data_IF_123983389100
#
_entry.id   IF_123983389100
#
_cell.length_a   1.000
_cell.length_b   1.000
_cell.length_c   1.000
_cell.angle_alpha   90.00
_cell.angle_beta   90.00
_cell.angle_gamma   90.00
#
_symmetry.space_group_name_H-M   'P 1'
#
loop_
_entity.id
_entity.type
_entity.pdbx_description
1 polymer ?
2 non-polymer ?
3 water ?
#
# COMPACT_ATOMS: atom_id res chain seq x y z
N UNK A 6 -11.33 -19.05 -6.76
CA UNK A 6 -11.83 -18.27 -7.89
C UNK A 6 -10.69 -17.58 -8.63
N UNK A 7 -9.48 -18.10 -8.47
CA UNK A 7 -8.30 -17.60 -9.15
C UNK A 7 -7.51 -18.79 -9.68
N UNK A 8 -7.17 -18.75 -10.96
CA UNK A 8 -6.52 -19.88 -11.59
C UNK A 8 -5.23 -20.22 -10.85
N UNK A 9 -4.89 -21.52 -10.72
CA UNK A 9 -3.63 -21.87 -10.07
C UNK A 9 -2.43 -21.35 -10.84
N UNK A 10 -1.38 -20.98 -10.10
CA UNK A 10 -0.15 -20.49 -10.69
C UNK A 10 0.82 -21.64 -10.93
N UNK A 11 1.58 -21.54 -12.03
CA UNK A 11 2.62 -22.50 -12.31
C UNK A 11 3.84 -22.20 -11.44
N UNK A 12 4.71 -23.20 -11.22
CA UNK A 12 5.94 -22.92 -10.47
C UNK A 12 6.81 -21.85 -11.12
N UNK A 13 6.80 -21.77 -12.45
CA UNK A 13 7.57 -20.74 -13.14
C UNK A 13 6.98 -19.37 -12.88
N UNK A 14 5.66 -19.25 -13.03
CA UNK A 14 5.01 -17.96 -12.81
C UNK A 14 5.16 -17.51 -11.36
N UNK A 15 5.02 -18.44 -10.42
CA UNK A 15 5.19 -18.09 -9.00
C UNK A 15 6.60 -17.59 -8.74
N UNK A 16 7.60 -18.21 -9.37
CA UNK A 16 8.98 -17.74 -9.19
C UNK A 16 9.18 -16.38 -9.84
N UNK A 17 8.59 -16.18 -11.02
CA UNK A 17 8.67 -14.87 -11.67
C UNK A 17 8.06 -13.78 -10.80
N UNK A 18 6.93 -14.07 -10.17
CA UNK A 18 6.24 -13.06 -9.37
C UNK A 18 7.12 -12.58 -8.22
N UNK A 19 7.93 -13.46 -7.64
CA UNK A 19 8.82 -13.06 -6.56
C UNK A 19 9.98 -12.21 -7.04
N UNK A 20 10.27 -12.22 -8.35
CA UNK A 20 11.41 -11.50 -8.90
C UNK A 20 11.05 -10.11 -9.40
N UNK A 21 9.79 -9.68 -9.26
CA UNK A 21 9.36 -8.38 -9.76
C UNK A 21 8.67 -7.62 -8.63
N UNK A 22 8.59 -6.31 -8.80
CA UNK A 22 8.07 -5.44 -7.76
C UNK A 22 6.56 -5.59 -7.62
N UNK A 23 6.07 -5.30 -6.41
CA UNK A 23 4.63 -5.22 -6.20
C UNK A 23 4.07 -4.00 -6.93
N UNK A 24 2.80 -4.10 -7.31
CA UNK A 24 2.20 -3.13 -8.23
C UNK A 24 0.92 -2.56 -7.66
N UNK A 25 0.62 -1.34 -8.07
CA UNK A 25 -0.56 -0.60 -7.64
C UNK A 25 -1.52 -0.51 -8.81
N UNK A 26 -2.80 -0.76 -8.55
CA UNK A 26 -3.87 -0.56 -9.52
C UNK A 26 -4.71 0.62 -9.03
N UNK A 27 -4.65 1.73 -9.76
CA UNK A 27 -5.43 2.90 -9.44
C UNK A 27 -6.78 2.77 -10.12
N UNK A 28 -7.86 3.03 -9.37
CA UNK A 28 -9.21 2.79 -9.84
C UNK A 28 -10.02 4.08 -9.78
N UNK A 29 -10.63 4.43 -10.90
CA UNK A 29 -11.62 5.50 -10.95
C UNK A 29 -12.97 4.97 -10.49
N UNK A 30 -13.85 5.88 -10.09
CA UNK A 30 -15.18 5.49 -9.62
C UNK A 30 -16.25 5.73 -10.68
N UNK A 31 -16.53 7.00 -10.97
CA UNK A 31 -17.68 7.33 -11.81
C UNK A 31 -17.48 6.84 -13.24
N UNK A 32 -18.45 6.07 -13.72
CA UNK A 32 -18.48 5.48 -15.06
C UNK A 32 -17.39 4.44 -15.27
N UNK A 33 -16.62 4.11 -14.24
CA UNK A 33 -15.68 3.00 -14.27
C UNK A 33 -16.15 1.83 -13.43
N UNK A 34 -16.47 2.07 -12.16
CA UNK A 34 -17.00 1.04 -11.27
C UNK A 34 -18.45 1.26 -10.89
N UNK A 35 -18.94 2.49 -10.95
CA UNK A 35 -20.29 2.84 -10.55
C UNK A 35 -20.81 3.93 -11.48
N UNK A 36 -22.12 4.13 -11.45
CA UNK A 36 -22.74 5.34 -11.99
C UNK A 36 -23.82 5.78 -11.02
N UNK A 37 -23.84 7.08 -10.72
CA UNK A 37 -24.79 7.63 -9.77
C UNK A 37 -25.45 8.86 -10.37
N UNK A 38 -26.60 9.21 -9.80
CA UNK A 38 -27.31 10.44 -10.14
C UNK A 38 -27.98 10.95 -8.88
N UNK A 39 -28.20 12.25 -8.83
CA UNK A 39 -28.87 12.86 -7.70
C UNK A 39 -30.33 13.12 -8.07
N UNK A 40 -30.99 13.99 -7.31
CA UNK A 40 -32.42 14.21 -7.48
C UNK A 40 -32.68 15.18 -8.62
N UNK A 41 -33.55 14.79 -9.54
CA UNK A 41 -33.92 15.64 -10.66
C UNK A 41 -33.79 14.94 -12.00
N UNK A 50 -35.38 2.31 -15.93
CA UNK A 50 -35.29 2.61 -14.51
C UNK A 50 -35.14 1.38 -13.65
N UNK A 51 -34.06 1.30 -12.88
CA UNK A 51 -33.82 0.16 -12.03
C UNK A 51 -33.48 0.61 -10.63
N UNK A 52 -33.79 -0.18 -9.62
CA UNK A 52 -33.51 0.24 -8.23
C UNK A 52 -32.02 0.35 -8.00
N UNK A 53 -31.57 1.43 -7.35
CA UNK A 53 -30.14 1.59 -7.12
C UNK A 53 -29.60 0.56 -6.14
N UNK A 54 -28.29 0.36 -6.20
CA UNK A 54 -27.65 -0.61 -5.31
C UNK A 54 -27.49 -0.05 -3.90
N UNK A 55 -27.15 1.22 -3.78
CA UNK A 55 -27.21 1.90 -2.49
C UNK A 55 -27.48 3.39 -2.74
N UNK A 56 -27.87 4.08 -1.67
CA UNK A 56 -28.24 5.49 -1.73
C UNK A 56 -27.40 6.24 -0.71
N UNK A 57 -26.65 7.23 -1.18
CA UNK A 57 -25.83 8.07 -0.32
C UNK A 57 -26.57 9.35 0.03
N UNK A 58 -26.48 9.75 1.30
CA UNK A 58 -26.98 11.04 1.77
C UNK A 58 -25.77 11.86 2.20
N UNK A 59 -25.39 12.84 1.39
CA UNK A 59 -24.27 13.72 1.68
C UNK A 59 -24.76 15.15 1.63
N UNK A 60 -24.28 15.97 2.57
CA UNK A 60 -24.58 17.40 2.58
C UNK A 60 -23.38 18.13 2.01
N UNK A 61 -23.62 18.95 0.99
CA UNK A 61 -22.58 19.65 0.26
C UNK A 61 -22.92 21.13 0.25
N UNK A 62 -21.96 21.97 0.66
CA UNK A 62 -22.23 23.37 0.95
C UNK A 62 -23.41 23.50 1.89
N UNK A 63 -23.53 22.55 2.81
CA UNK A 63 -24.57 22.54 3.84
C UNK A 63 -25.98 22.45 3.23
N UNK A 64 -26.07 21.80 2.07
CA UNK A 64 -27.35 21.40 1.49
C UNK A 64 -27.39 19.88 1.39
N UNK A 65 -28.41 19.22 1.92
CA UNK A 65 -28.42 17.75 1.91
C UNK A 65 -28.81 17.23 0.52
N UNK A 66 -28.05 16.26 0.02
CA UNK A 66 -28.20 15.75 -1.33
C UNK A 66 -28.24 14.24 -1.29
N UNK A 67 -29.09 13.65 -2.12
CA UNK A 67 -29.22 12.20 -2.24
C UNK A 67 -28.65 11.74 -3.56
N UNK A 68 -27.76 10.75 -3.50
CA UNK A 68 -27.15 10.16 -4.69
C UNK A 68 -27.59 8.69 -4.77
N UNK A 69 -28.21 8.33 -5.88
CA UNK A 69 -28.64 6.95 -6.15
C UNK A 69 -27.54 6.29 -6.98
N UNK A 70 -26.86 5.31 -6.40
CA UNK A 70 -25.63 4.76 -6.95
C UNK A 70 -25.89 3.37 -7.49
N UNK A 71 -25.46 3.13 -8.73
CA UNK A 71 -25.58 1.84 -9.38
C UNK A 71 -24.19 1.24 -9.55
N UNK A 72 -24.03 -0.01 -9.13
CA UNK A 72 -22.78 -0.73 -9.32
C UNK A 72 -22.71 -1.28 -10.74
N UNK A 73 -21.55 -1.13 -11.36
CA UNK A 73 -21.30 -1.79 -12.64
C UNK A 73 -21.35 -3.30 -12.45
N UNK A 74 -21.94 -4.04 -13.38
CA UNK A 74 -22.02 -5.50 -13.20
C UNK A 74 -20.67 -6.13 -12.89
N UNK A 75 -20.64 -6.98 -11.86
CA UNK A 75 -19.50 -7.80 -11.48
C UNK A 75 -18.41 -7.01 -10.76
N UNK A 76 -18.72 -5.82 -10.25
CA UNK A 76 -17.67 -5.00 -9.63
C UNK A 76 -17.19 -5.63 -8.33
N UNK A 77 -18.10 -6.24 -7.56
CA UNK A 77 -17.70 -6.86 -6.30
C UNK A 77 -16.75 -8.04 -6.56
N UNK A 78 -17.13 -8.93 -7.47
CA UNK A 78 -16.25 -10.03 -7.84
C UNK A 78 -14.92 -9.49 -8.38
N UNK A 79 -15.00 -8.50 -9.26
CA UNK A 79 -13.79 -7.91 -9.83
C UNK A 79 -12.86 -7.41 -8.73
N UNK A 80 -13.40 -6.62 -7.80
CA UNK A 80 -12.56 -6.07 -6.72
C UNK A 80 -11.99 -7.19 -5.86
N UNK A 81 -12.79 -8.23 -5.59
CA UNK A 81 -12.30 -9.34 -4.79
C UNK A 81 -11.09 -9.99 -5.44
N UNK A 82 -11.10 -10.12 -6.76
CA UNK A 82 -10.02 -10.82 -7.45
C UNK A 82 -8.77 -9.94 -7.55
N UNK A 83 -8.92 -8.73 -8.08
CA UNK A 83 -7.73 -7.91 -8.32
C UNK A 83 -7.07 -7.46 -7.02
N UNK A 84 -7.82 -7.42 -5.91
CA UNK A 84 -7.22 -7.08 -4.63
C UNK A 84 -6.21 -8.14 -4.18
N UNK A 85 -6.24 -9.33 -4.78
CA UNK A 85 -5.24 -10.34 -4.52
C UNK A 85 -3.98 -10.16 -5.36
N UNK A 86 -4.04 -9.33 -6.40
CA UNK A 86 -2.92 -9.13 -7.30
C UNK A 86 -2.26 -7.76 -7.18
N UNK A 87 -3.03 -6.74 -6.78
CA UNK A 87 -2.54 -5.38 -6.76
C UNK A 87 -2.96 -4.70 -5.46
N UNK A 88 -2.20 -3.68 -5.08
CA UNK A 88 -2.66 -2.73 -4.08
C UNK A 88 -3.60 -1.75 -4.78
N UNK A 89 -4.84 -1.68 -4.31
CA UNK A 89 -5.85 -0.86 -4.95
C UNK A 89 -5.87 0.53 -4.34
N UNK A 90 -5.98 1.53 -5.21
CA UNK A 90 -6.03 2.94 -4.79
C UNK A 90 -7.12 3.62 -5.58
N UNK A 91 -8.04 4.27 -4.87
CA UNK A 91 -9.08 5.07 -5.53
C UNK A 91 -8.51 6.44 -5.85
N UNK A 92 -8.66 6.86 -7.11
CA UNK A 92 -8.27 8.20 -7.55
C UNK A 92 -9.45 8.79 -8.30
N UNK A 93 -10.14 9.73 -7.68
CA UNK A 93 -11.34 10.33 -8.24
C UNK A 93 -11.22 11.85 -8.23
N UNK A 94 -11.85 12.49 -9.20
CA UNK A 94 -11.95 13.93 -9.23
C UNK A 94 -13.18 14.45 -8.49
N UNK A 95 -13.96 13.55 -7.90
CA UNK A 95 -15.12 13.96 -7.12
C UNK A 95 -14.68 14.59 -5.80
N UNK A 96 -15.60 15.29 -5.17
CA UNK A 96 -15.35 15.83 -3.84
C UNK A 96 -15.27 14.71 -2.82
N UNK A 97 -14.40 14.89 -1.83
CA UNK A 97 -14.12 13.82 -0.88
C UNK A 97 -15.40 13.32 -0.21
N UNK A 98 -16.32 14.24 0.11
CA UNK A 98 -17.54 13.83 0.80
C UNK A 98 -18.31 12.80 -0.02
N UNK A 99 -18.28 12.92 -1.35
CA UNK A 99 -18.95 11.96 -2.22
C UNK A 99 -18.07 10.75 -2.49
N UNK A 100 -16.85 10.97 -2.98
CA UNK A 100 -15.98 9.87 -3.33
C UNK A 100 -15.70 8.95 -2.14
N UNK A 101 -15.57 9.52 -0.95
CA UNK A 101 -15.27 8.70 0.22
C UNK A 101 -16.44 7.79 0.57
N UNK A 102 -17.67 8.31 0.51
CA UNK A 102 -18.83 7.49 0.84
C UNK A 102 -19.01 6.36 -0.16
N UNK A 103 -18.84 6.65 -1.45
CA UNK A 103 -18.92 5.59 -2.46
C UNK A 103 -17.89 4.51 -2.16
N UNK A 104 -16.66 4.92 -1.86
CA UNK A 104 -15.60 3.93 -1.62
C UNK A 104 -15.91 3.10 -0.38
N UNK A 105 -16.46 3.71 0.66
CA UNK A 105 -16.85 2.95 1.84
C UNK A 105 -17.85 1.86 1.49
N UNK A 106 -18.87 2.21 0.70
CA UNK A 106 -19.88 1.23 0.34
C UNK A 106 -19.30 0.16 -0.58
N UNK A 107 -18.44 0.56 -1.52
CA UNK A 107 -17.83 -0.41 -2.42
C UNK A 107 -16.92 -1.37 -1.66
N UNK A 108 -16.08 -0.83 -0.77
CA UNK A 108 -15.19 -1.67 0.01
C UNK A 108 -15.98 -2.71 0.81
N UNK A 109 -17.11 -2.31 1.38
CA UNK A 109 -17.98 -3.20 2.12
C UNK A 109 -17.21 -4.00 3.17
N UNK A 110 -16.38 -3.30 3.93
CA UNK A 110 -15.65 -3.85 5.07
C UNK A 110 -14.60 -4.87 4.68
N UNK A 111 -14.31 -5.03 3.38
CA UNK A 111 -13.25 -5.94 2.96
C UNK A 111 -11.86 -5.34 3.17
N UNK A 112 -11.75 -4.02 3.33
CA UNK A 112 -10.49 -3.35 3.61
C UNK A 112 -9.51 -3.48 2.43
N UNK A 113 -10.00 -3.16 1.23
CA UNK A 113 -9.18 -3.19 0.04
C UNK A 113 -9.12 -1.84 -0.67
N UNK A 114 -10.01 -0.90 -0.34
CA UNK A 114 -10.07 0.41 -0.96
C UNK A 114 -9.79 1.51 0.06
N UNK A 115 -8.88 1.26 1.00
CA UNK A 115 -8.64 2.20 2.08
C UNK A 115 -7.83 3.42 1.64
N UNK A 116 -7.08 3.33 0.56
CA UNK A 116 -6.25 4.43 0.08
C UNK A 116 -7.00 5.17 -1.03
N UNK A 117 -7.30 6.45 -0.79
CA UNK A 117 -8.11 7.24 -1.71
C UNK A 117 -7.47 8.59 -1.95
N UNK A 118 -7.64 9.08 -3.18
CA UNK A 118 -7.25 10.43 -3.58
C UNK A 118 -8.44 11.09 -4.27
N UNK A 119 -8.70 12.34 -3.93
CA UNK A 119 -9.90 13.00 -4.40
C UNK A 119 -9.58 14.24 -5.23
N UNK A 120 -10.56 15.15 -5.37
CA UNK A 120 -10.40 16.30 -6.25
C UNK A 120 -9.16 17.11 -5.89
N UNK A 121 -8.93 17.34 -4.60
CA UNK A 121 -7.82 18.17 -4.17
C UNK A 121 -6.47 17.63 -4.60
N UNK A 122 -6.40 16.41 -5.13
CA UNK A 122 -5.16 15.83 -5.61
C UNK A 122 -5.07 15.76 -7.13
N UNK A 123 -6.09 16.23 -7.84
CA UNK A 123 -6.07 16.27 -9.30
C UNK A 123 -5.62 17.65 -9.77
N UNK A 124 -5.04 17.67 -10.97
CA UNK A 124 -4.66 18.91 -11.65
C UNK A 124 -5.66 19.20 -12.76
N UNK A 125 -6.20 20.41 -12.78
CA UNK A 125 -7.16 20.80 -13.81
C UNK A 125 -6.43 21.31 -15.04
N UNK A 126 -6.83 20.84 -16.21
CA UNK A 126 -6.15 21.18 -17.45
C UNK A 126 -7.13 21.01 -18.61
N UNK A 127 -7.37 22.10 -19.34
CA UNK A 127 -8.26 22.08 -20.51
C UNK A 127 -9.59 21.41 -20.17
N UNK A 128 -10.17 21.81 -19.04
CA UNK A 128 -11.45 21.29 -18.63
C UNK A 128 -11.46 19.86 -18.16
N UNK A 129 -10.29 19.24 -17.99
CA UNK A 129 -10.18 17.86 -17.56
C UNK A 129 -9.35 17.78 -16.28
N UNK A 130 -9.81 16.97 -15.33
CA UNK A 130 -9.04 16.70 -14.12
C UNK A 130 -8.00 15.62 -14.42
N UNK A 131 -6.73 15.97 -14.32
CA UNK A 131 -5.64 15.03 -14.55
C UNK A 131 -5.26 14.40 -13.22
N UNK A 132 -5.13 13.09 -13.20
CA UNK A 132 -4.75 12.34 -12.00
C UNK A 132 -3.27 11.98 -12.15
N UNK A 133 -2.41 12.81 -11.57
CA UNK A 133 -0.97 12.62 -11.62
C UNK A 133 -0.59 11.38 -10.82
N UNK A 134 -0.30 10.28 -11.53
CA UNK A 134 -0.05 9.01 -10.87
C UNK A 134 1.11 9.09 -9.89
N UNK A 135 2.08 9.97 -10.15
CA UNK A 135 3.24 10.06 -9.26
C UNK A 135 2.84 10.51 -7.86
N UNK A 136 1.64 11.10 -7.70
CA UNK A 136 1.13 11.40 -6.37
C UNK A 136 0.95 10.12 -5.59
N UNK A 137 0.53 9.05 -6.26
CA UNK A 137 0.27 7.76 -5.62
C UNK A 137 1.55 6.94 -5.52
N UNK A 138 2.40 7.00 -6.53
CA UNK A 138 3.57 6.13 -6.62
C UNK A 138 4.43 6.59 -7.80
N UNK A 139 5.60 7.16 -7.52
CA UNK A 139 6.42 7.77 -8.55
C UNK A 139 7.26 6.75 -9.32
N UNK A 140 7.32 5.50 -8.88
CA UNK A 140 7.97 4.45 -9.65
C UNK A 140 6.98 3.97 -10.69
N UNK A 141 7.04 4.57 -11.88
CA UNK A 141 6.05 4.33 -12.92
C UNK A 141 6.16 2.94 -13.54
N UNK A 142 7.15 2.13 -13.14
CA UNK A 142 7.20 0.75 -13.60
C UNK A 142 6.15 -0.13 -12.95
N UNK A 143 5.55 0.31 -11.84
CA UNK A 143 4.77 -0.56 -10.98
C UNK A 143 3.43 0.05 -10.59
N UNK A 144 2.86 0.90 -11.45
CA UNK A 144 1.57 1.51 -11.19
C UNK A 144 0.74 1.50 -12.46
N UNK A 145 -0.56 1.25 -12.30
CA UNK A 145 -1.51 1.16 -13.40
C UNK A 145 -2.77 1.91 -12.99
N UNK A 146 -3.43 2.52 -13.98
CA UNK A 146 -4.68 3.24 -13.76
C UNK A 146 -5.75 2.69 -14.70
N UNK A 147 -6.90 2.35 -14.12
CA UNK A 147 -8.09 1.94 -14.87
C UNK A 147 -9.09 3.09 -14.80
N UNK A 148 -9.33 3.74 -15.93
CA UNK A 148 -10.17 4.93 -15.96
C UNK A 148 -10.91 4.98 -17.29
N UNK A 149 -12.17 5.43 -17.23
CA UNK A 149 -12.99 5.55 -18.43
C UNK A 149 -12.76 6.85 -19.19
N UNK A 150 -12.09 7.83 -18.59
CA UNK A 150 -11.81 9.10 -19.25
C UNK A 150 -10.34 9.16 -19.63
N UNK A 151 -9.99 9.16 -20.91
CA UNK A 151 -8.56 9.26 -21.27
C UNK A 151 -7.92 10.55 -20.79
N UNK A 152 -8.70 11.61 -20.59
CA UNK A 152 -8.14 12.84 -20.07
C UNK A 152 -7.54 12.68 -18.69
N UNK A 153 -8.05 11.71 -17.91
CA UNK A 153 -7.60 11.58 -16.53
C UNK A 153 -6.15 11.12 -16.45
N UNK A 154 -5.69 10.29 -17.39
CA UNK A 154 -4.31 9.82 -17.43
C UNK A 154 -3.55 10.44 -18.60
N UNK A 155 -3.87 11.70 -18.91
CA UNK A 155 -3.20 12.39 -20.01
C UNK A 155 -1.69 12.48 -19.78
N UNK A 156 -1.26 12.52 -18.52
CA UNK A 156 0.16 12.61 -18.19
C UNK A 156 0.83 11.25 -18.07
N UNK A 157 0.06 10.16 -18.12
CA UNK A 157 0.63 8.82 -17.97
C UNK A 157 -0.11 7.83 -18.85
N UNK A 158 -0.16 8.07 -20.17
CA UNK A 158 -0.84 7.11 -21.06
C UNK A 158 -0.18 5.74 -21.08
N UNK A 159 1.12 5.67 -20.79
CA UNK A 159 1.83 4.40 -20.78
C UNK A 159 1.46 3.51 -19.59
N UNK A 160 0.75 4.05 -18.60
CA UNK A 160 0.37 3.30 -17.41
C UNK A 160 -1.14 3.08 -17.32
N UNK A 161 -1.85 3.28 -18.42
CA UNK A 161 -3.31 3.35 -18.39
C UNK A 161 -3.93 2.12 -19.06
N UNK A 162 -4.96 1.58 -18.42
CA UNK A 162 -5.86 0.61 -19.02
C UNK A 162 -7.18 1.32 -19.30
N UNK A 163 -7.55 1.57 -20.56
CA UNK A 163 -8.85 2.19 -20.82
C UNK A 163 -9.98 1.20 -20.66
N UNK A 164 -11.16 1.74 -20.36
CA UNK A 164 -12.36 0.93 -20.19
C UNK A 164 -13.55 1.76 -20.67
N UNK A 165 -14.52 1.10 -21.27
CA UNK A 165 -15.72 1.79 -21.73
C UNK A 165 -16.44 2.44 -20.56
N UNK A 166 -16.97 3.64 -20.80
CA UNK A 166 -17.78 4.30 -19.78
C UNK A 166 -19.08 3.54 -19.60
N UNK A 167 -19.49 3.36 -18.34
CA UNK A 167 -20.69 2.62 -18.00
C UNK A 167 -21.70 3.52 -17.30
N UNK A 168 -22.96 3.41 -17.69
CA UNK A 168 -24.02 4.20 -17.10
C UNK A 168 -25.18 3.35 -16.62
N UNK A 169 -25.50 2.26 -17.32
CA UNK A 169 -26.67 1.48 -16.98
C UNK A 169 -26.71 0.09 -17.61
N UNK A 170 -26.00 -0.09 -18.73
CA UNK A 170 -26.08 -1.34 -19.50
C UNK A 170 -25.95 -2.56 -18.59
N UNK A 171 -27.03 -3.33 -18.39
CA UNK A 171 -26.94 -4.48 -17.48
C UNK A 171 -26.14 -5.64 -18.05
N UNK A 172 -25.90 -5.67 -19.36
CA UNK A 172 -25.15 -6.75 -19.99
C UNK A 172 -23.65 -6.49 -20.02
N UNK A 173 -23.18 -5.42 -19.40
CA UNK A 173 -21.75 -5.09 -19.40
C UNK A 173 -20.96 -6.17 -18.67
N UNK A 174 -19.88 -6.63 -19.29
CA UNK A 174 -18.98 -7.61 -18.68
C UNK A 174 -17.53 -7.13 -18.72
N UNK A 175 -17.31 -5.82 -18.86
CA UNK A 175 -15.96 -5.32 -19.11
C UNK A 175 -15.03 -5.62 -17.94
N UNK A 176 -15.54 -5.51 -16.70
CA UNK A 176 -14.70 -5.80 -15.55
C UNK A 176 -14.24 -7.27 -15.56
N UNK A 177 -15.13 -8.18 -15.96
CA UNK A 177 -14.75 -9.58 -16.07
C UNK A 177 -13.71 -9.79 -17.16
N UNK A 178 -13.88 -9.11 -18.30
CA UNK A 178 -12.98 -9.29 -19.43
C UNK A 178 -11.59 -8.74 -19.18
N UNK A 179 -11.40 -7.94 -18.13
CA UNK A 179 -10.09 -7.39 -17.80
C UNK A 179 -9.26 -8.31 -16.91
N UNK A 180 -9.87 -9.35 -16.33
CA UNK A 180 -9.19 -10.08 -15.27
C UNK A 180 -7.97 -10.84 -15.76
N UNK A 181 -8.04 -11.61 -16.85
CA UNK A 181 -6.82 -12.34 -17.27
C UNK A 181 -5.69 -11.42 -17.66
N UNK A 182 -5.99 -10.29 -18.31
CA UNK A 182 -4.95 -9.33 -18.67
C UNK A 182 -4.31 -8.74 -17.42
N UNK A 183 -5.13 -8.34 -16.44
CA UNK A 183 -4.59 -7.81 -15.20
C UNK A 183 -3.80 -8.87 -14.45
N UNK A 184 -4.24 -10.13 -14.53
CA UNK A 184 -3.47 -11.24 -13.98
C UNK A 184 -2.09 -11.32 -14.63
N UNK A 185 -2.06 -11.39 -15.96
CA UNK A 185 -0.78 -11.54 -16.66
C UNK A 185 0.11 -10.33 -16.47
N UNK A 186 -0.48 -9.14 -16.34
CA UNK A 186 0.33 -7.92 -16.28
C UNK A 186 1.21 -7.89 -15.03
N UNK A 187 0.77 -8.51 -13.94
CA UNK A 187 1.51 -8.42 -12.69
C UNK A 187 2.78 -9.26 -12.69
N UNK A 188 3.04 -10.03 -13.75
CA UNK A 188 4.28 -10.77 -13.87
C UNK A 188 5.35 -10.00 -14.63
N UNK A 189 5.03 -8.83 -15.15
CA UNK A 189 6.02 -7.98 -15.79
C UNK A 189 6.85 -7.25 -14.74
N UNK A 190 8.08 -6.91 -15.10
CA UNK A 190 8.91 -6.06 -14.25
C UNK A 190 8.53 -4.60 -14.40
N UNK A 191 8.07 -4.20 -15.60
CA UNK A 191 7.63 -2.84 -15.87
C UNK A 191 6.30 -2.93 -16.62
N UNK A 192 5.22 -2.47 -15.98
CA UNK A 192 3.90 -2.57 -16.60
C UNK A 192 3.87 -1.84 -17.93
N UNK A 193 4.73 -0.84 -18.10
CA UNK A 193 4.75 -0.10 -19.37
C UNK A 193 5.24 -0.96 -20.52
N UNK A 194 5.96 -2.06 -20.25
CA UNK A 194 6.34 -2.97 -21.32
C UNK A 194 5.10 -3.43 -22.10
N UNK A 195 3.99 -3.61 -21.42
CA UNK A 195 2.74 -4.06 -22.04
C UNK A 195 1.85 -2.88 -22.41
N UNK A 196 1.62 -1.95 -21.47
CA UNK A 196 0.64 -0.90 -21.68
C UNK A 196 1.12 0.18 -22.64
N UNK A 197 2.44 0.27 -22.89
CA UNK A 197 2.94 1.27 -23.83
C UNK A 197 2.66 0.91 -25.28
N UNK A 198 2.49 -0.38 -25.59
CA UNK A 198 2.12 -0.77 -26.95
C UNK A 198 0.73 -0.27 -27.29
N UNK A 199 -0.26 -0.57 -26.44
CA UNK A 199 -1.64 -0.21 -26.68
C UNK A 199 -1.81 1.31 -26.73
N UNK A 208 4.10 2.17 -36.07
CA UNK A 208 2.82 2.18 -36.76
C UNK A 208 2.86 1.30 -38.00
N UNK A 209 4.00 1.32 -38.70
CA UNK A 209 4.18 0.50 -39.89
C UNK A 209 4.84 -0.84 -39.60
N UNK A 210 5.60 -0.94 -38.52
CA UNK A 210 6.37 -2.15 -38.23
C UNK A 210 5.50 -3.18 -37.53
N UNK A 211 6.09 -4.34 -37.26
CA UNK A 211 5.44 -5.38 -36.49
C UNK A 211 6.14 -5.62 -35.17
N UNK A 212 6.89 -4.62 -34.69
CA UNK A 212 7.63 -4.73 -33.44
C UNK A 212 6.74 -4.31 -32.28
N UNK A 213 6.47 -5.25 -31.38
CA UNK A 213 5.85 -4.91 -30.11
C UNK A 213 6.88 -4.57 -29.04
N UNK A 214 8.15 -4.92 -29.27
CA UNK A 214 9.23 -4.69 -28.31
C UNK A 214 10.26 -3.76 -28.94
N UNK A 215 10.87 -2.94 -28.08
CA UNK A 215 11.97 -2.06 -28.49
C UNK A 215 13.22 -2.30 -27.65
N UNK A 216 13.24 -3.32 -26.82
CA UNK A 216 14.41 -3.65 -26.02
C UNK A 216 14.29 -5.10 -25.57
N UNK A 217 15.42 -5.66 -25.12
CA UNK A 217 15.40 -7.02 -24.59
C UNK A 217 14.64 -7.07 -23.27
N UNK A 218 14.68 -6.00 -22.48
CA UNK A 218 13.96 -6.00 -21.21
C UNK A 218 12.46 -5.99 -21.43
N UNK A 219 11.98 -5.17 -22.37
CA UNK A 219 10.56 -5.18 -22.70
C UNK A 219 10.15 -6.53 -23.29
N UNK A 220 10.99 -7.12 -24.14
CA UNK A 220 10.67 -8.41 -24.73
C UNK A 220 10.55 -9.48 -23.66
N UNK A 221 11.42 -9.44 -22.65
CA UNK A 221 11.32 -10.40 -21.56
C UNK A 221 10.02 -10.20 -20.78
N UNK A 222 9.55 -8.96 -20.65
CA UNK A 222 8.30 -8.71 -19.95
C UNK A 222 7.11 -9.25 -20.72
N UNK A 223 7.16 -9.20 -22.07
CA UNK A 223 6.08 -9.78 -22.86
C UNK A 223 6.11 -11.30 -22.81
N UNK A 224 7.31 -11.89 -22.72
CA UNK A 224 7.40 -13.33 -22.52
C UNK A 224 6.73 -13.76 -21.23
N UNK A 225 6.95 -12.99 -20.15
CA UNK A 225 6.31 -13.29 -18.88
C UNK A 225 4.80 -13.04 -18.96
N UNK A 226 4.41 -11.91 -19.56
CA UNK A 226 3.00 -11.61 -19.76
C UNK A 226 2.31 -12.76 -20.50
N UNK A 227 2.89 -13.18 -21.62
CA UNK A 227 2.27 -14.23 -22.42
C UNK A 227 2.28 -15.58 -21.71
N UNK A 228 3.31 -15.84 -20.90
CA UNK A 228 3.38 -17.12 -20.19
C UNK A 228 2.16 -17.32 -19.29
N UNK A 229 1.73 -16.27 -18.60
CA UNK A 229 0.55 -16.38 -17.75
C UNK A 229 -0.70 -16.60 -18.59
N UNK A 230 -0.82 -15.89 -19.71
CA UNK A 230 -1.94 -16.13 -20.62
C UNK A 230 -1.94 -17.57 -21.12
N UNK A 231 -0.74 -18.12 -21.39
CA UNK A 231 -0.65 -19.51 -21.80
C UNK A 231 -1.27 -20.44 -20.76
N UNK A 232 -1.08 -20.12 -19.48
CA UNK A 232 -1.66 -20.94 -18.43
C UNK A 232 -3.18 -20.88 -18.44
N UNK A 233 -3.74 -19.74 -18.86
CA UNK A 233 -5.20 -19.64 -19.02
C UNK A 233 -5.68 -20.54 -20.16
N UNK A 234 -5.01 -20.45 -21.32
CA UNK A 234 -5.50 -21.12 -22.52
C UNK A 234 -5.46 -22.64 -22.36
N UNK A 235 -4.39 -23.16 -21.77
CA UNK A 235 -4.15 -24.60 -21.74
C UNK A 235 -4.41 -25.21 -20.36
N UNK A 236 -5.22 -24.55 -19.53
CA UNK A 236 -5.45 -25.04 -18.18
C UNK A 236 -6.24 -26.34 -18.15
N UNK A 237 -6.99 -26.65 -19.22
CA UNK A 237 -7.83 -27.85 -19.23
C UNK A 237 -7.05 -29.14 -19.48
N UNK A 238 -5.80 -29.04 -19.92
CA UNK A 238 -4.96 -30.22 -20.09
C UNK A 238 -4.19 -30.58 -18.81
N UNK A 239 -4.58 -30.02 -17.68
CA UNK A 239 -3.94 -30.31 -16.40
C UNK A 239 -4.66 -31.46 -15.70
N UNK A 240 -4.06 -31.99 -14.63
CA UNK A 240 -4.74 -33.09 -13.91
C UNK A 240 -6.12 -32.72 -13.40
N UNK A 241 -6.79 -33.66 -12.74
CA UNK A 241 -8.17 -33.47 -12.31
C UNK A 241 -8.33 -32.17 -11.53
N UNK A 242 -7.59 -32.03 -10.43
CA UNK A 242 -7.85 -30.95 -9.48
C UNK A 242 -7.55 -29.61 -10.11
N UNK A 243 -6.39 -29.46 -10.75
CA UNK A 243 -6.07 -28.21 -11.42
C UNK A 243 -7.05 -27.95 -12.56
N UNK A 244 -7.54 -29.02 -13.20
CA UNK A 244 -8.49 -28.84 -14.29
C UNK A 244 -9.86 -28.41 -13.77
N UNK A 245 -10.23 -28.82 -12.55
CA UNK A 245 -11.50 -28.38 -11.98
C UNK A 245 -11.45 -26.90 -11.62
N UNK A 246 -10.33 -26.43 -11.07
CA UNK A 246 -10.19 -25.02 -10.78
C UNK A 246 -10.14 -24.19 -12.06
N UNK A 247 -9.67 -24.79 -13.15
CA UNK A 247 -9.67 -24.11 -14.44
C UNK A 247 -11.09 -23.92 -14.97
N UNK A 248 -11.87 -25.00 -15.01
CA UNK A 248 -13.26 -24.90 -15.47
C UNK A 248 -14.02 -23.87 -14.66
N UNK A 249 -13.78 -23.82 -13.35
CA UNK A 249 -14.41 -22.79 -12.52
C UNK A 249 -14.00 -21.40 -12.98
N UNK A 250 -12.71 -21.21 -13.23
CA UNK A 250 -12.20 -19.89 -13.61
C UNK A 250 -12.81 -19.45 -14.94
N UNK A 251 -12.84 -20.36 -15.91
CA UNK A 251 -13.37 -20.01 -17.23
C UNK A 251 -14.87 -19.74 -17.17
N UNK A 252 -15.61 -20.51 -16.37
CA UNK A 252 -17.04 -20.29 -16.24
C UNK A 252 -17.35 -19.01 -15.48
N UNK A 253 -16.41 -18.49 -14.70
CA UNK A 253 -16.62 -17.27 -13.93
C UNK A 253 -16.11 -16.03 -14.66
N UNK A 254 -15.11 -16.16 -15.52
CA UNK A 254 -14.46 -15.01 -16.13
C UNK A 254 -15.03 -14.69 -17.51
N UNK A 255 -16.21 -15.22 -17.83
CA UNK A 255 -16.92 -14.87 -19.06
C UNK A 255 -16.09 -15.20 -20.30
N UNK A 256 -15.70 -16.48 -20.39
CA UNK A 256 -14.88 -16.94 -21.50
C UNK A 256 -15.56 -18.11 -22.23
N UNK B 6 22.17 -2.54 4.25
CA UNK B 6 22.26 -3.98 4.07
C UNK B 6 21.41 -4.71 5.11
N UNK B 7 20.89 -5.88 4.74
CA UNK B 7 20.01 -6.65 5.60
C UNK B 7 20.61 -8.04 5.79
N UNK B 8 20.37 -8.61 6.97
CA UNK B 8 20.90 -9.93 7.29
C UNK B 8 20.24 -10.99 6.40
N UNK B 9 21.01 -11.94 5.87
CA UNK B 9 20.41 -12.96 4.99
C UNK B 9 19.34 -13.77 5.72
N UNK B 10 18.37 -14.25 4.95
CA UNK B 10 17.26 -15.04 5.47
C UNK B 10 17.58 -16.52 5.38
N UNK B 11 17.28 -17.25 6.45
CA UNK B 11 17.45 -18.69 6.44
C UNK B 11 16.35 -19.34 5.59
N UNK B 12 16.59 -20.57 5.11
CA UNK B 12 15.54 -21.25 4.34
C UNK B 12 14.28 -21.46 5.14
N UNK B 13 14.42 -21.72 6.45
CA UNK B 13 13.25 -21.90 7.30
C UNK B 13 12.44 -20.61 7.36
N UNK B 14 13.10 -19.49 7.64
CA UNK B 14 12.38 -18.23 7.81
C UNK B 14 11.89 -17.68 6.47
N UNK B 15 12.62 -17.93 5.39
CA UNK B 15 12.15 -17.54 4.07
C UNK B 15 10.82 -18.21 3.76
N UNK B 16 10.72 -19.52 4.01
CA UNK B 16 9.45 -20.21 3.83
C UNK B 16 8.38 -19.66 4.75
N UNK B 17 8.75 -19.37 6.01
CA UNK B 17 7.79 -18.80 6.94
C UNK B 17 7.23 -17.48 6.43
N UNK B 18 8.10 -16.63 5.87
CA UNK B 18 7.64 -15.34 5.35
C UNK B 18 6.57 -15.53 4.29
N UNK B 19 6.64 -16.61 3.52
CA UNK B 19 5.63 -16.88 2.49
C UNK B 19 4.32 -17.39 3.07
N UNK B 20 4.33 -17.87 4.32
CA UNK B 20 3.15 -18.43 4.95
C UNK B 20 2.36 -17.41 5.76
N UNK B 21 2.69 -16.12 5.67
CA UNK B 21 2.02 -15.10 6.48
C UNK B 21 1.73 -13.89 5.60
N UNK B 22 0.72 -13.12 6.03
CA UNK B 22 0.29 -11.95 5.26
C UNK B 22 1.33 -10.85 5.34
N UNK B 23 1.41 -10.04 4.28
CA UNK B 23 2.23 -8.85 4.31
C UNK B 23 1.64 -7.85 5.30
N UNK B 24 2.52 -7.05 5.90
CA UNK B 24 2.15 -6.20 7.03
C UNK B 24 2.40 -4.74 6.73
N UNK B 25 1.62 -3.89 7.37
CA UNK B 25 1.73 -2.44 7.23
C UNK B 25 2.43 -1.88 8.46
N UNK B 26 3.40 -1.00 8.26
CA UNK B 26 4.07 -0.28 9.34
C UNK B 26 3.64 1.18 9.26
N UNK B 27 2.80 1.58 10.20
CA UNK B 27 2.33 2.98 10.29
C UNK B 27 3.35 3.77 11.08
N UNK B 28 3.76 4.92 10.54
CA UNK B 28 4.80 5.73 11.13
C UNK B 28 4.26 7.13 11.44
N UNK B 29 4.43 7.55 12.68
CA UNK B 29 4.22 8.94 13.04
C UNK B 29 5.35 9.80 12.46
N UNK B 30 5.14 11.11 12.44
CA UNK B 30 6.13 12.06 11.95
C UNK B 30 6.77 12.84 13.09
N UNK B 31 6.04 13.80 13.67
CA UNK B 31 6.64 14.72 14.63
C UNK B 31 7.10 13.99 15.88
N UNK B 32 8.36 14.21 16.25
CA UNK B 32 9.01 13.62 17.43
C UNK B 32 9.17 12.11 17.31
N UNK B 33 8.83 11.52 16.17
CA UNK B 33 9.10 10.12 15.88
C UNK B 33 10.15 9.97 14.79
N UNK B 34 9.94 10.58 13.63
CA UNK B 34 10.92 10.60 12.55
C UNK B 34 11.60 11.94 12.39
N UNK B 35 10.97 13.03 12.82
CA UNK B 35 11.48 14.38 12.61
C UNK B 35 11.04 15.27 13.75
N UNK B 36 11.69 16.42 13.88
CA UNK B 36 11.24 17.48 14.76
C UNK B 36 11.41 18.82 14.04
N UNK B 37 10.40 19.68 14.17
CA UNK B 37 10.38 20.95 13.44
C UNK B 37 9.96 22.07 14.38
N UNK B 38 10.34 23.29 13.99
CA UNK B 38 9.94 24.50 14.70
C UNK B 38 9.69 25.59 13.67
N UNK B 39 8.75 26.48 13.98
CA UNK B 39 8.45 27.61 13.12
C UNK B 39 9.24 28.82 13.60
N UNK B 40 8.90 30.00 13.07
CA UNK B 40 9.59 31.24 13.40
C UNK B 40 8.86 31.92 14.56
N UNK B 41 9.60 32.19 15.63
CA UNK B 41 9.02 32.85 16.80
C UNK B 41 9.20 34.35 16.79
N UNK B 49 22.02 25.53 21.19
CA UNK B 49 21.64 24.12 21.07
C UNK B 49 21.28 23.86 19.62
N UNK B 50 21.45 24.89 18.81
CA UNK B 50 20.87 24.96 17.49
C UNK B 50 21.83 24.54 16.43
N UNK B 51 21.48 23.48 15.71
CA UNK B 51 22.22 23.01 14.55
C UNK B 51 21.47 23.37 13.28
N UNK B 52 22.14 23.41 12.13
CA UNK B 52 21.44 23.75 10.88
C UNK B 52 20.39 22.71 10.55
N UNK B 53 19.23 23.13 10.06
CA UNK B 53 18.15 22.17 9.78
C UNK B 53 18.41 21.40 8.50
N UNK B 54 17.78 20.22 8.43
CA UNK B 54 17.97 19.36 7.26
C UNK B 54 17.23 19.89 6.05
N UNK B 55 16.04 20.47 6.26
CA UNK B 55 15.35 21.17 5.19
C UNK B 55 14.37 22.16 5.81
N UNK B 56 13.97 23.14 5.01
CA UNK B 56 13.06 24.19 5.44
C UNK B 56 11.84 24.16 4.54
N UNK B 57 10.66 24.20 5.15
CA UNK B 57 9.39 24.09 4.44
C UNK B 57 8.68 25.43 4.45
N UNK B 58 8.17 25.83 3.29
CA UNK B 58 7.38 27.06 3.14
C UNK B 58 5.96 26.63 2.79
N UNK B 59 5.07 26.69 3.78
CA UNK B 59 3.68 26.30 3.61
C UNK B 59 2.80 27.50 3.91
N UNK B 60 1.68 27.60 3.19
CA UNK B 60 0.69 28.65 3.42
C UNK B 60 -0.43 28.04 4.25
N UNK B 61 -0.57 28.50 5.49
CA UNK B 61 -1.61 28.06 6.40
C UNK B 61 -2.53 29.24 6.68
N UNK B 62 -3.83 29.05 6.45
CA UNK B 62 -4.80 30.13 6.62
C UNK B 62 -4.39 31.35 5.81
N UNK B 63 -3.83 31.10 4.63
CA UNK B 63 -3.32 32.16 3.74
C UNK B 63 -2.20 32.95 4.40
N UNK B 64 -1.47 32.33 5.31
CA UNK B 64 -0.35 32.97 6.00
C UNK B 64 0.92 32.17 5.78
N UNK B 65 1.82 32.64 4.90
CA UNK B 65 3.15 32.01 4.79
C UNK B 65 3.81 31.70 6.12
N UNK B 66 4.09 30.42 6.36
CA UNK B 66 4.82 29.96 7.54
C UNK B 66 6.02 29.15 7.06
N UNK B 67 7.13 29.29 7.77
CA UNK B 67 8.35 28.54 7.46
C UNK B 67 8.66 27.58 8.61
N UNK B 68 8.89 26.33 8.27
CA UNK B 68 9.21 25.28 9.23
C UNK B 68 10.64 24.80 9.03
N UNK B 69 11.42 24.77 10.10
CA UNK B 69 12.78 24.25 10.09
C UNK B 69 12.73 22.83 10.63
N UNK B 70 12.96 21.86 9.77
CA UNK B 70 12.74 20.44 10.08
C UNK B 70 14.08 19.77 10.28
N UNK B 71 14.24 19.12 11.43
CA UNK B 71 15.42 18.32 11.74
C UNK B 71 15.05 16.85 11.66
N UNK B 72 15.90 16.07 11.00
CA UNK B 72 15.69 14.62 10.91
C UNK B 72 16.23 13.92 12.16
N UNK B 73 15.51 12.91 12.60
CA UNK B 73 16.03 12.06 13.66
C UNK B 73 17.21 11.24 13.11
N UNK B 74 18.26 11.05 13.90
CA UNK B 74 19.43 10.31 13.40
C UNK B 74 19.05 8.97 12.78
N UNK B 75 19.54 8.73 11.57
CA UNK B 75 19.46 7.45 10.88
C UNK B 75 18.09 7.17 10.28
N UNK B 76 17.22 8.18 10.17
CA UNK B 76 15.88 7.95 9.65
C UNK B 76 15.94 7.49 8.19
N UNK B 77 16.83 8.06 7.39
CA UNK B 77 16.93 7.68 6.00
C UNK B 77 17.29 6.21 5.87
N UNK B 78 18.32 5.76 6.58
CA UNK B 78 18.67 4.34 6.60
C UNK B 78 17.51 3.51 7.14
N UNK B 79 16.85 4.00 8.18
CA UNK B 79 15.73 3.27 8.77
C UNK B 79 14.62 3.05 7.74
N UNK B 80 14.23 4.11 7.03
CA UNK B 80 13.16 3.99 6.05
C UNK B 80 13.54 3.03 4.92
N UNK B 81 14.79 3.11 4.45
CA UNK B 81 15.18 2.27 3.33
C UNK B 81 15.16 0.79 3.70
N UNK B 82 15.45 0.47 4.96
CA UNK B 82 15.44 -0.93 5.38
C UNK B 82 14.01 -1.41 5.60
N UNK B 83 13.23 -0.70 6.41
CA UNK B 83 11.90 -1.19 6.77
C UNK B 83 10.98 -1.20 5.56
N UNK B 84 11.24 -0.35 4.56
CA UNK B 84 10.43 -0.39 3.34
C UNK B 84 10.59 -1.72 2.60
N UNK B 85 11.64 -2.48 2.91
CA UNK B 85 11.79 -3.83 2.36
C UNK B 85 10.97 -4.86 3.11
N UNK B 86 10.52 -4.54 4.34
CA UNK B 86 9.83 -5.48 5.20
C UNK B 86 8.34 -5.20 5.33
N UNK B 87 7.93 -3.94 5.24
CA UNK B 87 6.57 -3.54 5.52
C UNK B 87 6.07 -2.60 4.44
N UNK B 88 4.75 -2.56 4.27
CA UNK B 88 4.08 -1.49 3.54
C UNK B 88 4.04 -0.27 4.45
N UNK B 89 4.80 0.76 4.12
CA UNK B 89 4.92 1.94 4.98
C UNK B 89 3.75 2.89 4.75
N UNK B 90 3.22 3.42 5.85
CA UNK B 90 2.11 4.36 5.82
C UNK B 90 2.38 5.46 6.83
N UNK B 91 2.22 6.71 6.41
CA UNK B 91 2.33 7.85 7.31
C UNK B 91 0.94 8.15 7.88
N UNK B 92 0.87 8.31 9.20
CA UNK B 92 -0.36 8.66 9.89
C UNK B 92 -0.03 9.77 10.87
N UNK B 93 -0.43 11.00 10.54
CA UNK B 93 -0.08 12.17 11.31
C UNK B 93 -1.34 12.94 11.68
N UNK B 94 -1.30 13.59 12.84
CA UNK B 94 -2.37 14.49 13.25
C UNK B 94 -2.18 15.90 12.70
N UNK B 95 -1.13 16.13 11.92
CA UNK B 95 -0.91 17.43 11.32
C UNK B 95 -1.88 17.67 10.17
N UNK B 96 -2.02 18.93 9.79
CA UNK B 96 -2.77 19.27 8.60
C UNK B 96 -2.03 18.74 7.36
N UNK B 97 -2.82 18.36 6.34
CA UNK B 97 -2.22 17.73 5.17
C UNK B 97 -1.14 18.60 4.55
N UNK B 98 -1.36 19.92 4.52
CA UNK B 98 -0.40 20.81 3.88
C UNK B 98 0.98 20.69 4.50
N UNK B 99 1.06 20.42 5.80
CA UNK B 99 2.33 20.28 6.48
C UNK B 99 2.86 18.86 6.39
N UNK B 100 2.05 17.88 6.76
CA UNK B 100 2.51 16.49 6.76
C UNK B 100 2.84 15.98 5.39
N UNK B 101 2.08 16.38 4.37
CA UNK B 101 2.36 15.94 3.01
C UNK B 101 3.72 16.44 2.55
N UNK B 102 4.06 17.69 2.89
CA UNK B 102 5.33 18.25 2.44
C UNK B 102 6.49 17.62 3.20
N UNK B 103 6.33 17.38 4.50
CA UNK B 103 7.38 16.68 5.25
C UNK B 103 7.63 15.30 4.67
N UNK B 104 6.56 14.56 4.41
CA UNK B 104 6.70 13.22 3.85
C UNK B 104 7.40 13.26 2.50
N UNK B 105 7.09 14.28 1.68
CA UNK B 105 7.75 14.41 0.38
C UNK B 105 9.25 14.56 0.55
N UNK B 106 9.68 15.29 1.58
CA UNK B 106 11.11 15.50 1.80
C UNK B 106 11.76 14.23 2.31
N UNK B 107 11.12 13.52 3.23
CA UNK B 107 11.67 12.27 3.74
C UNK B 107 11.76 11.23 2.62
N UNK B 108 10.69 11.09 1.84
CA UNK B 108 10.70 10.12 0.75
C UNK B 108 11.86 10.35 -0.19
N UNK B 109 12.09 11.61 -0.58
CA UNK B 109 13.22 11.98 -1.42
C UNK B 109 13.26 11.16 -2.70
N UNK B 110 12.08 10.97 -3.31
CA UNK B 110 11.92 10.33 -4.61
C UNK B 110 12.11 8.83 -4.57
N UNK B 111 12.05 8.20 -3.40
CA UNK B 111 12.13 6.75 -3.30
C UNK B 111 10.78 6.08 -3.46
N UNK B 112 9.68 6.83 -3.35
CA UNK B 112 8.34 6.29 -3.55
C UNK B 112 8.00 5.22 -2.51
N UNK B 113 8.46 5.43 -1.28
CA UNK B 113 8.16 4.51 -0.18
C UNK B 113 7.29 5.15 0.90
N UNK B 114 7.00 6.45 0.80
CA UNK B 114 6.24 7.17 1.82
C UNK B 114 5.07 7.93 1.20
N UNK B 115 4.43 7.35 0.20
CA UNK B 115 3.33 8.01 -0.49
C UNK B 115 1.98 7.78 0.18
N UNK B 116 1.85 6.77 1.04
CA UNK B 116 0.60 6.47 1.71
C UNK B 116 0.52 7.30 2.98
N UNK B 117 -0.42 8.24 3.02
CA UNK B 117 -0.48 9.21 4.10
C UNK B 117 -1.92 9.41 4.57
N UNK B 118 -2.06 9.59 5.88
CA UNK B 118 -3.32 9.96 6.52
C UNK B 118 -3.04 11.08 7.50
N UNK B 119 -3.91 12.09 7.52
CA UNK B 119 -3.64 13.32 8.26
C UNK B 119 -4.69 13.60 9.32
N UNK B 120 -4.80 14.87 9.72
CA UNK B 120 -5.68 15.22 10.84
C UNK B 120 -7.12 14.82 10.58
N UNK B 121 -7.58 14.98 9.34
CA UNK B 121 -8.97 14.68 9.02
C UNK B 121 -9.33 13.20 9.22
N UNK B 122 -8.34 12.33 9.35
CA UNK B 122 -8.59 10.92 9.62
C UNK B 122 -8.42 10.55 11.08
N UNK B 123 -8.10 11.51 11.94
CA UNK B 123 -7.90 11.26 13.36
C UNK B 123 -9.19 11.51 14.12
N UNK B 124 -9.29 10.88 15.29
CA UNK B 124 -10.39 11.08 16.23
C UNK B 124 -9.87 11.88 17.41
N UNK B 125 -10.43 13.06 17.65
CA UNK B 125 -10.05 13.85 18.80
C UNK B 125 -10.76 13.34 20.05
N UNK B 126 -10.03 13.31 21.16
CA UNK B 126 -10.57 12.77 22.41
C UNK B 126 -9.67 13.14 23.58
N UNK B 127 -10.14 14.04 24.45
CA UNK B 127 -9.39 14.45 25.63
C UNK B 127 -8.02 14.99 25.26
N UNK B 128 -8.00 15.95 24.34
CA UNK B 128 -6.79 16.66 23.98
C UNK B 128 -5.84 15.92 23.07
N UNK B 129 -6.04 14.63 22.84
CA UNK B 129 -5.15 13.83 21.99
C UNK B 129 -5.87 13.39 20.73
N UNK B 130 -5.16 13.42 19.61
CA UNK B 130 -5.67 12.89 18.36
C UNK B 130 -5.41 11.39 18.32
N UNK B 131 -6.48 10.60 18.25
CA UNK B 131 -6.37 9.16 18.17
C UNK B 131 -6.29 8.76 16.69
N UNK B 132 -5.36 7.87 16.38
CA UNK B 132 -5.15 7.39 15.01
C UNK B 132 -5.77 6.01 14.90
N UNK B 133 -7.01 5.96 14.41
CA UNK B 133 -7.72 4.69 14.25
C UNK B 133 -7.08 3.89 13.11
N UNK B 134 -6.39 2.79 13.46
CA UNK B 134 -5.67 2.02 12.46
C UNK B 134 -6.60 1.42 11.43
N UNK B 135 -7.85 1.16 11.78
CA UNK B 135 -8.78 0.56 10.82
C UNK B 135 -9.08 1.51 9.67
N UNK B 136 -8.78 2.80 9.83
CA UNK B 136 -8.83 3.72 8.69
C UNK B 136 -7.76 3.33 7.66
N UNK B 137 -6.67 2.74 8.11
CA UNK B 137 -5.59 2.30 7.23
C UNK B 137 -5.81 0.87 6.76
N UNK B 138 -6.28 0.01 7.66
CA UNK B 138 -6.43 -1.42 7.37
C UNK B 138 -7.18 -2.09 8.52
N UNK B 139 -8.28 -2.77 8.21
CA UNK B 139 -9.14 -3.34 9.24
C UNK B 139 -8.58 -4.62 9.85
N UNK B 140 -7.68 -5.30 9.15
CA UNK B 140 -7.11 -6.56 9.63
C UNK B 140 -6.00 -6.25 10.62
N UNK B 141 -6.32 -6.30 11.91
CA UNK B 141 -5.39 -5.89 12.96
C UNK B 141 -4.30 -6.92 13.22
N UNK B 142 -4.31 -8.05 12.52
CA UNK B 142 -3.20 -8.99 12.62
C UNK B 142 -1.99 -8.56 11.80
N UNK B 143 -2.15 -7.56 10.92
CA UNK B 143 -1.13 -7.26 9.93
C UNK B 143 -0.86 -5.77 9.80
N UNK B 144 -1.01 -5.02 10.90
CA UNK B 144 -0.72 -3.60 10.89
C UNK B 144 -0.04 -3.23 12.20
N UNK B 145 1.00 -2.40 12.11
CA UNK B 145 1.80 -1.97 13.25
C UNK B 145 1.95 -0.46 13.17
N UNK B 146 1.88 0.22 14.32
CA UNK B 146 2.07 1.65 14.40
C UNK B 146 3.26 1.95 15.31
N UNK B 147 4.17 2.78 14.83
CA UNK B 147 5.29 3.29 15.61
C UNK B 147 5.04 4.77 15.86
N UNK B 148 4.83 5.14 17.12
CA UNK B 148 4.46 6.50 17.47
C UNK B 148 5.04 6.84 18.84
N UNK B 149 5.54 8.07 18.97
CA UNK B 149 6.08 8.55 20.23
C UNK B 149 5.00 8.95 21.23
N UNK B 150 3.75 9.11 20.79
CA UNK B 150 2.68 9.55 21.67
C UNK B 150 1.72 8.39 21.92
N UNK B 151 1.61 7.87 23.15
CA UNK B 151 0.73 6.71 23.37
C UNK B 151 -0.73 7.01 23.14
N UNK B 152 -1.18 8.24 23.34
CA UNK B 152 -2.55 8.60 23.01
C UNK B 152 -2.89 8.36 21.55
N UNK B 153 -1.89 8.31 20.67
CA UNK B 153 -2.15 8.13 19.25
C UNK B 153 -2.73 6.76 18.97
N UNK B 154 -2.25 5.72 19.67
CA UNK B 154 -2.75 4.37 19.49
C UNK B 154 -3.59 3.91 20.68
N UNK B 155 -4.33 4.85 21.28
CA UNK B 155 -5.17 4.52 22.42
C UNK B 155 -6.18 3.43 22.09
N UNK B 156 -6.61 3.35 20.83
CA UNK B 156 -7.59 2.35 20.42
C UNK B 156 -6.96 1.04 19.96
N UNK B 157 -5.64 1.00 19.75
CA UNK B 157 -4.96 -0.19 19.24
C UNK B 157 -3.62 -0.37 19.94
N UNK B 158 -3.61 -0.43 21.27
CA UNK B 158 -2.33 -0.65 21.97
C UNK B 158 -1.69 -1.99 21.65
N UNK B 159 -2.49 -3.00 21.29
CA UNK B 159 -1.93 -4.29 20.90
C UNK B 159 -1.20 -4.24 19.57
N UNK B 160 -1.23 -3.11 18.86
CA UNK B 160 -0.58 -2.96 17.56
C UNK B 160 0.51 -1.91 17.58
N UNK B 161 0.95 -1.47 18.75
CA UNK B 161 1.78 -0.29 18.88
C UNK B 161 3.20 -0.65 19.27
N UNK B 162 4.16 0.06 18.68
CA UNK B 162 5.56 0.01 19.10
C UNK B 162 5.92 1.38 19.66
N UNK B 163 6.02 1.54 20.98
CA UNK B 163 6.40 2.84 21.53
C UNK B 163 7.83 3.22 21.15
N UNK B 164 8.08 4.53 21.10
CA UNK B 164 9.41 5.06 20.82
C UNK B 164 9.55 6.37 21.58
N UNK B 165 10.75 6.62 22.11
CA UNK B 165 11.00 7.86 22.82
C UNK B 165 10.78 9.05 21.89
N UNK B 166 10.16 10.10 22.42
CA UNK B 166 10.03 11.34 21.67
C UNK B 166 11.40 11.94 21.41
N UNK B 167 11.65 12.37 20.17
CA UNK B 167 12.92 12.94 19.78
C UNK B 167 12.76 14.41 19.42
N UNK B 168 13.63 15.25 19.98
CA UNK B 168 13.60 16.68 19.74
C UNK B 168 14.90 17.22 19.16
N UNK B 169 16.06 16.78 19.65
CA UNK B 169 17.32 17.37 19.23
C UNK B 169 18.53 16.48 19.49
N UNK B 170 18.40 15.49 20.38
CA UNK B 170 19.52 14.67 20.80
C UNK B 170 20.22 14.03 19.61
N UNK B 171 21.46 14.45 19.27
CA UNK B 171 22.14 13.86 18.11
C UNK B 171 22.66 12.45 18.36
N UNK B 172 22.74 11.99 19.60
CA UNK B 172 23.20 10.65 19.91
C UNK B 172 22.07 9.61 19.87
N UNK B 173 20.85 10.03 19.59
CA UNK B 173 19.73 9.10 19.52
C UNK B 173 19.98 8.03 18.47
N UNK B 174 19.80 6.76 18.86
CA UNK B 174 19.91 5.63 17.95
C UNK B 174 18.65 4.77 17.97
N UNK B 175 17.52 5.35 18.37
CA UNK B 175 16.32 4.54 18.63
C UNK B 175 15.83 3.85 17.36
N UNK B 176 15.94 4.51 16.21
CA UNK B 176 15.48 3.88 14.97
C UNK B 176 16.34 2.68 14.62
N UNK B 177 17.65 2.77 14.84
CA UNK B 177 18.53 1.63 14.60
C UNK B 177 18.20 0.49 15.55
N UNK B 178 18.00 0.79 16.83
CA UNK B 178 17.74 -0.25 17.82
C UNK B 178 16.42 -0.98 17.58
N UNK B 179 15.55 -0.44 16.74
CA UNK B 179 14.27 -1.07 16.45
C UNK B 179 14.32 -2.04 15.28
N UNK B 180 15.40 -2.03 14.50
CA UNK B 180 15.41 -2.75 13.22
C UNK B 180 15.36 -4.27 13.42
N UNK B 181 16.09 -4.83 14.38
CA UNK B 181 16.01 -6.30 14.55
C UNK B 181 14.63 -6.77 15.00
N UNK B 182 13.97 -6.02 15.89
CA UNK B 182 12.63 -6.40 16.32
C UNK B 182 11.64 -6.31 15.17
N UNK B 183 11.70 -5.22 14.38
CA UNK B 183 10.81 -5.11 13.23
C UNK B 183 11.09 -6.22 12.23
N UNK B 184 12.37 -6.58 12.05
CA UNK B 184 12.72 -7.70 11.19
C UNK B 184 12.01 -8.97 11.64
N UNK B 185 12.18 -9.34 12.92
CA UNK B 185 11.59 -10.56 13.42
C UNK B 185 10.06 -10.48 13.44
N UNK B 186 9.52 -9.29 13.73
CA UNK B 186 8.08 -9.15 13.89
C UNK B 186 7.33 -9.58 12.63
N UNK B 187 7.95 -9.44 11.46
CA UNK B 187 7.26 -9.71 10.21
C UNK B 187 7.14 -11.20 9.89
N UNK B 188 7.72 -12.07 10.71
CA UNK B 188 7.56 -13.50 10.55
C UNK B 188 6.41 -14.07 11.38
N UNK B 189 5.69 -13.22 12.09
CA UNK B 189 4.51 -13.66 12.82
C UNK B 189 3.30 -13.67 11.89
N UNK B 190 2.31 -14.50 12.23
CA UNK B 190 1.04 -14.46 11.52
C UNK B 190 0.14 -13.35 12.04
N UNK B 191 0.25 -13.03 13.33
CA UNK B 191 -0.50 -11.94 13.95
C UNK B 191 0.50 -11.11 14.76
N UNK B 192 0.71 -9.86 14.33
CA UNK B 192 1.67 -9.01 15.02
C UNK B 192 1.29 -8.83 16.49
N UNK B 193 0.00 -8.97 16.82
CA UNK B 193 -0.42 -8.82 18.20
C UNK B 193 0.10 -9.95 19.08
N UNK B 194 0.52 -11.07 18.49
CA UNK B 194 1.14 -12.12 19.29
C UNK B 194 2.35 -11.61 20.05
N UNK B 195 3.06 -10.63 19.49
CA UNK B 195 4.25 -10.06 20.10
C UNK B 195 3.93 -8.76 20.82
N UNK B 196 3.24 -7.85 20.14
CA UNK B 196 3.01 -6.51 20.68
C UNK B 196 1.96 -6.47 21.79
N UNK B 197 1.13 -7.51 21.90
CA UNK B 197 0.15 -7.54 22.99
C UNK B 197 0.82 -7.84 24.33
N UNK B 198 1.97 -8.52 24.32
CA UNK B 198 2.68 -8.78 25.56
C UNK B 198 3.14 -7.47 26.20
N UNK B 199 3.66 -6.54 25.40
CA UNK B 199 4.18 -5.27 25.90
C UNK B 199 3.05 -4.27 26.13
N UNK B 208 0.13 -10.72 34.50
CA UNK B 208 0.81 -9.90 35.51
C UNK B 208 1.56 -10.79 36.50
N UNK B 209 0.85 -11.79 37.03
CA UNK B 209 1.46 -12.70 38.01
C UNK B 209 2.09 -13.92 37.35
N UNK B 210 1.73 -14.24 36.12
CA UNK B 210 2.19 -15.45 35.46
C UNK B 210 3.45 -15.18 34.65
N UNK B 211 4.06 -16.27 34.17
CA UNK B 211 5.14 -16.22 33.22
C UNK B 211 4.73 -16.59 31.81
N UNK B 212 3.43 -16.66 31.53
CA UNK B 212 2.94 -17.06 30.22
C UNK B 212 2.96 -15.86 29.28
N UNK B 213 3.83 -15.92 28.27
CA UNK B 213 3.81 -14.96 27.17
C UNK B 213 2.83 -15.37 26.07
N UNK B 214 2.24 -16.55 26.17
CA UNK B 214 1.35 -17.08 25.16
C UNK B 214 0.04 -17.49 25.82
N UNK B 215 -1.08 -17.17 25.16
CA UNK B 215 -2.40 -17.55 25.63
C UNK B 215 -3.13 -18.43 24.60
N UNK B 216 -2.39 -18.99 23.65
CA UNK B 216 -2.95 -19.88 22.64
C UNK B 216 -1.79 -20.50 21.86
N UNK B 217 -2.08 -21.61 21.18
CA UNK B 217 -1.06 -22.25 20.37
C UNK B 217 -0.65 -21.35 19.20
N UNK B 218 -1.60 -20.60 18.64
CA UNK B 218 -1.29 -19.70 17.54
C UNK B 218 -0.29 -18.64 17.98
N UNK B 219 -0.54 -18.00 19.12
CA UNK B 219 0.42 -17.02 19.63
C UNK B 219 1.77 -17.66 19.90
N UNK B 220 1.79 -18.86 20.46
CA UNK B 220 3.04 -19.52 20.80
C UNK B 220 3.87 -19.75 19.53
N UNK B 221 3.25 -20.27 18.48
CA UNK B 221 3.98 -20.47 17.23
C UNK B 221 4.49 -19.15 16.68
N UNK B 222 3.73 -18.07 16.86
CA UNK B 222 4.19 -16.75 16.44
C UNK B 222 5.47 -16.37 17.17
N UNK B 223 5.51 -16.60 18.48
CA UNK B 223 6.72 -16.29 19.25
C UNK B 223 7.88 -17.17 18.81
N UNK B 224 7.61 -18.43 18.46
CA UNK B 224 8.65 -19.29 17.92
C UNK B 224 9.28 -18.67 16.68
N UNK B 225 8.45 -18.22 15.74
CA UNK B 225 8.97 -17.62 14.52
C UNK B 225 9.71 -16.32 14.83
N UNK B 226 9.10 -15.45 15.62
CA UNK B 226 9.76 -14.22 16.04
C UNK B 226 11.13 -14.51 16.63
N UNK B 227 11.22 -15.50 17.50
CA UNK B 227 12.48 -15.80 18.18
C UNK B 227 13.49 -16.42 17.23
N UNK B 228 13.03 -17.27 16.31
CA UNK B 228 13.94 -17.88 15.35
C UNK B 228 14.70 -16.82 14.56
N UNK B 229 14.01 -15.75 14.15
CA UNK B 229 14.68 -14.69 13.40
C UNK B 229 15.73 -13.98 14.26
N UNK B 230 15.43 -13.76 15.53
CA UNK B 230 16.42 -13.19 16.43
C UNK B 230 17.61 -14.12 16.59
N UNK B 231 17.35 -15.42 16.68
CA UNK B 231 18.44 -16.40 16.75
C UNK B 231 19.40 -16.22 15.58
N UNK B 232 18.87 -15.94 14.39
CA UNK B 232 19.73 -15.73 13.23
C UNK B 232 20.59 -14.48 13.41
N UNK B 233 20.08 -13.48 14.13
CA UNK B 233 20.91 -12.31 14.44
C UNK B 233 22.01 -12.66 15.43
N UNK B 234 21.67 -13.40 16.48
CA UNK B 234 22.61 -13.64 17.57
C UNK B 234 23.80 -14.47 17.09
N UNK B 235 23.56 -15.46 16.23
CA UNK B 235 24.58 -16.42 15.82
C UNK B 235 24.94 -16.29 14.34
N UNK B 236 24.87 -15.08 13.79
CA UNK B 236 25.15 -14.92 12.36
C UNK B 236 26.63 -14.99 12.03
N UNK B 237 27.52 -14.86 13.02
CA UNK B 237 28.94 -14.91 12.76
C UNK B 237 29.49 -16.32 12.65
N UNK B 238 28.70 -17.34 13.00
CA UNK B 238 29.12 -18.72 12.85
C UNK B 238 28.93 -19.25 11.43
N UNK B 239 28.27 -18.49 10.56
CA UNK B 239 27.93 -18.94 9.22
C UNK B 239 29.16 -18.90 8.33
N UNK B 240 29.06 -19.47 7.12
CA UNK B 240 30.19 -19.42 6.18
C UNK B 240 30.66 -17.99 5.93
N UNK B 241 31.79 -17.89 5.25
CA UNK B 241 32.41 -16.58 5.01
C UNK B 241 31.48 -15.67 4.23
N UNK B 242 30.91 -16.16 3.13
CA UNK B 242 30.03 -15.33 2.30
C UNK B 242 28.94 -14.69 3.16
N UNK B 243 28.35 -15.47 4.06
CA UNK B 243 27.25 -14.95 4.88
C UNK B 243 27.76 -14.30 6.16
N UNK B 244 28.90 -14.73 6.67
CA UNK B 244 29.42 -14.14 7.91
C UNK B 244 29.91 -12.72 7.69
N UNK B 245 30.34 -12.40 6.46
CA UNK B 245 30.75 -11.04 6.17
C UNK B 245 29.55 -10.10 6.06
N UNK B 246 28.42 -10.60 5.54
CA UNK B 246 27.21 -9.79 5.51
C UNK B 246 26.65 -9.58 6.91
N UNK B 247 26.93 -10.52 7.82
CA UNK B 247 26.53 -10.34 9.21
C UNK B 247 27.46 -9.39 9.94
N UNK B 248 28.76 -9.44 9.62
CA UNK B 248 29.69 -8.45 10.16
C UNK B 248 29.23 -7.03 9.83
N UNK B 249 28.85 -6.80 8.57
CA UNK B 249 28.38 -5.47 8.17
C UNK B 249 27.07 -5.13 8.86
N UNK B 250 26.11 -6.06 8.84
CA UNK B 250 24.79 -5.78 9.40
C UNK B 250 24.89 -5.37 10.87
N UNK B 251 25.72 -6.08 11.64
CA UNK B 251 25.87 -5.75 13.05
C UNK B 251 26.67 -4.47 13.26
N UNK B 252 27.47 -4.06 12.27
CA UNK B 252 28.19 -2.80 12.37
C UNK B 252 27.29 -1.61 12.06
N UNK B 253 26.26 -1.81 11.24
CA UNK B 253 25.34 -0.73 10.90
C UNK B 253 24.20 -0.57 11.90
N UNK B 254 23.86 -1.62 12.65
CA UNK B 254 22.65 -1.65 13.45
C UNK B 254 22.87 -1.21 14.90
N UNK B 255 24.00 -0.58 15.20
CA UNK B 255 24.29 -0.10 16.56
C UNK B 255 24.22 -1.25 17.56
N UNK B 256 24.74 -2.41 17.16
CA UNK B 256 24.78 -3.58 18.01
C UNK B 256 26.11 -3.62 18.74
N UNK B 257 26.29 -4.65 19.57
CA UNK B 257 27.52 -4.80 20.35
C UNK B 257 27.83 -6.27 20.60
#
# INVERSE_FOLDING_TARGET
MTVRYDILPLSPVSRNRLAQVKRKILVLDLDETLIHSHHDGVLRPTVRPGTPPDFILKVVIDKHPVRFFVHKRPHVDFFLEVVSQWYELVVFTASMEIYGSAVADKLDNSRSILKRRYYRQHCTLELGSYIKDLSVVHSDLSSIVILDNSPGAYRSHPDNAIPIKSWFSDPSDTALLNLLPMLDALRFTADVRSVLSRNLHQHRLWGSAKGSESNSLEQAEDLKAFERRLTEYIHCLQAPSIIAARCRTVLAEYNMSCDDTGKLILKPRPHHHHHH
MTVRYDILPLSPVSRNRLAQVKRKILVLDLDETLIHSHHDGVLRPTVRPGTPPDFILKVVIDKHPVRFFVHKRPHVDFFLEVVSQWYELVVFTASMEIYGSAVADKLDNSRSILKRRYYRQHCTLELGSYIKDLSVVHSDLSSIVILDNSPGAYRSHPDNAIPIKSWFSDPSDTALLNLLPMLDALRFTADVRSVLSRNLHQHRLWGSAKGSESNSLEQAEDLKAFERRLTEYIHCLQAPSIIAARCRTVLAEYNMSCDDTGKLILKPRPHHHHHH
#
